data_IF_391266918969
#
_entry.id   IF_391266918969
#
_cell.length_a   1.000
_cell.length_b   1.000
_cell.length_c   1.000
_cell.angle_alpha   90.00
_cell.angle_beta   90.00
_cell.angle_gamma   90.00
#
_symmetry.space_group_name_H-M   'P 1'
#
loop_
_entity.id
_entity.type
_entity.pdbx_description
1 polymer ?
#
# COMPACT_ATOMS: atom_id res chain seq x y z
N UNK A 1 28.13 9.37 10.62
CA UNK A 1 27.41 10.65 11.28
C UNK A 1 25.85 10.23 11.82
N UNK A 2 26.43 9.70 13.18
CA UNK A 2 25.32 9.12 14.29
C UNK A 2 24.56 10.23 14.90
N UNK A 3 23.02 9.99 14.57
CA UNK A 3 22.25 10.61 16.07
C UNK A 3 22.56 10.25 17.32
N UNK A 4 22.76 11.26 18.08
CA UNK A 4 23.42 10.83 19.92
C UNK A 4 22.19 11.31 20.70
N UNK A 5 20.71 11.63 20.00
CA UNK A 5 19.81 12.28 20.27
C UNK A 5 18.54 11.43 20.48
N UNK A 6 17.06 11.69 20.89
CA UNK A 6 16.12 11.48 20.26
C UNK A 6 15.59 11.81 19.24
N UNK A 7 15.87 13.50 19.12
CA UNK A 7 15.82 13.74 17.44
C UNK A 7 16.86 14.26 16.89
N UNK A 8 16.85 14.31 15.70
CA UNK A 8 18.15 14.89 15.05
C UNK A 8 17.76 15.64 13.61
N UNK A 9 18.34 16.26 12.97
CA UNK A 9 17.72 16.75 11.40
C UNK A 9 18.23 16.02 10.40
N UNK A 10 17.03 15.65 9.67
CA UNK A 10 17.89 14.49 8.51
C UNK A 10 19.20 15.11 7.47
N UNK A 11 19.04 14.26 6.73
CA UNK A 11 20.54 14.01 6.17
C UNK A 11 20.70 14.16 4.81
N UNK A 12 20.29 15.25 4.31
CA UNK A 12 20.71 15.66 2.77
C UNK A 12 21.81 15.94 1.85
N UNK A 13 21.92 14.88 1.19
CA UNK A 13 23.58 14.88 0.31
C UNK A 13 23.40 15.89 -0.82
N UNK A 14 22.52 16.22 -1.06
CA UNK A 14 22.72 17.61 -2.10
C UNK A 14 21.51 18.61 -2.02
N UNK A 15 21.03 18.96 -0.81
CA UNK A 15 20.29 19.97 -0.12
C UNK A 15 18.99 19.66 -0.21
N UNK A 16 18.01 20.69 0.34
CA UNK A 16 16.84 20.40 0.67
C UNK A 16 16.07 19.70 -0.43
N UNK A 17 16.23 20.27 -1.79
CA UNK A 17 15.71 20.03 -2.84
C UNK A 17 15.69 17.95 -3.36
N UNK A 18 16.92 17.41 -2.58
CA UNK A 18 17.21 16.55 -2.42
C UNK A 18 16.61 15.77 -1.45
N UNK A 19 15.83 14.95 -1.85
CA UNK A 19 15.46 14.19 -0.92
C UNK A 19 16.14 13.20 0.08
N UNK A 20 15.93 13.90 1.45
CA UNK A 20 16.33 13.92 3.16
C UNK A 20 16.37 12.87 3.48
N UNK A 21 17.48 11.89 4.06
CA UNK A 21 16.99 9.98 5.01
C UNK A 21 17.24 10.26 6.45
N UNK A 22 16.59 9.55 7.04
CA UNK A 22 16.95 9.31 8.76
C UNK A 22 17.70 8.49 9.23
N UNK A 23 19.01 8.43 9.42
CA UNK A 23 20.38 7.04 10.18
C UNK A 23 19.19 6.02 10.38
N UNK A 24 19.81 4.96 10.20
CA UNK A 24 19.04 3.75 11.07
C UNK A 24 19.05 3.64 12.21
N UNK A 25 17.88 3.20 12.49
CA UNK A 25 16.72 2.92 14.37
C UNK A 25 16.04 4.72 14.41
N UNK A 26 16.07 5.76 12.90
CA UNK A 26 15.22 6.77 13.58
C UNK A 26 13.95 6.87 12.44
N UNK A 27 12.81 7.07 12.51
CA UNK A 27 12.22 7.45 11.29
C UNK A 27 11.58 8.80 10.85
N UNK A 28 11.60 9.31 9.83
CA UNK A 28 10.83 10.86 9.69
C UNK A 28 9.90 11.42 10.05
N UNK A 29 9.21 12.26 11.48
CA UNK A 29 8.08 12.44 11.77
C UNK A 29 8.25 14.16 11.63
N UNK A 30 7.45 14.97 11.51
CA UNK A 30 7.37 16.68 11.19
C UNK A 30 9.27 17.12 10.81
N UNK A 31 9.34 16.73 9.97
CA UNK A 31 10.83 16.93 8.79
C UNK A 31 12.24 16.81 9.87
N UNK A 32 11.94 15.95 11.24
CA UNK A 32 13.43 15.36 12.54
C UNK A 32 13.09 13.87 12.34
N UNK A 33 14.17 13.43 12.19
CA UNK A 33 14.43 12.22 12.77
C UNK A 33 14.15 12.05 13.86
N UNK A 34 13.08 10.84 14.40
CA UNK A 34 12.66 10.85 15.80
C UNK A 34 13.49 9.17 15.88
N UNK A 35 14.18 8.99 16.95
CA UNK A 35 14.64 7.66 17.88
C UNK A 35 13.30 6.37 17.98
N UNK A 36 13.43 5.61 16.81
CA UNK A 36 12.59 4.38 17.00
C UNK A 36 12.60 3.77 18.67
N UNK A 37 11.53 4.02 19.25
CA UNK A 37 11.97 3.04 20.25
C UNK A 37 10.90 1.70 20.14
N UNK A 38 11.91 0.66 20.21
CA UNK A 38 12.31 -0.72 19.93
C UNK A 38 11.17 -1.55 21.48
N UNK A 39 11.61 -0.95 22.79
CA UNK A 39 11.08 -1.14 23.65
C UNK A 39 9.54 -1.54 23.87
N UNK A 40 8.80 -0.84 23.01
CA UNK A 40 7.37 -1.48 22.73
C UNK A 40 7.11 -2.79 22.27
N UNK A 41 7.49 -3.17 21.88
CA UNK A 41 7.54 -4.70 21.59
C UNK A 41 8.43 -6.17 21.13
N UNK A 42 9.85 -5.53 21.43
CA UNK A 42 11.20 -6.24 20.93
C UNK A 42 11.71 -7.47 21.38
N UNK A 43 11.58 -6.74 23.07
CA UNK A 43 12.20 -7.84 24.05
C UNK A 43 11.19 -8.31 25.00
N UNK A 44 11.29 -9.82 25.27
CA UNK A 44 10.83 -10.90 26.34
C UNK A 44 10.71 -10.09 27.42
N UNK A 45 11.77 -9.66 28.48
CA UNK A 45 11.91 -9.45 29.35
C UNK A 45 12.32 -8.01 30.17
N UNK A 46 13.48 -7.80 30.01
CA UNK A 46 13.70 -6.02 30.04
C UNK A 46 14.22 -5.64 28.60
N UNK A 47 14.25 -4.20 28.71
CA UNK A 47 14.57 -3.34 27.71
C UNK A 47 15.43 -2.23 27.73
N UNK A 48 15.84 -1.81 27.56
CA UNK A 48 16.53 -0.33 27.52
C UNK A 48 16.89 -0.17 26.29
N UNK A 49 15.89 1.50 25.87
CA UNK A 49 15.64 1.60 24.31
C UNK A 49 17.28 3.01 24.17
N UNK A 50 17.76 2.99 23.52
CA UNK A 50 18.72 3.87 22.93
C UNK A 50 19.10 4.55 22.02
N UNK A 51 19.43 5.58 21.65
CA UNK A 51 19.89 6.60 20.26
C UNK A 51 19.98 5.49 19.07
N UNK A 52 19.29 5.14 18.53
CA UNK A 52 19.46 4.12 16.79
C UNK A 52 19.49 2.90 17.43
N UNK A 53 18.92 2.60 18.12
CA UNK A 53 19.28 0.87 18.61
C UNK A 53 18.49 0.53 20.49
N UNK A 54 19.16 -0.45 20.87
CA UNK A 54 18.33 -0.93 22.26
C UNK A 54 18.88 -1.70 22.68
N UNK A 55 18.92 -2.22 23.73
CA UNK A 55 19.71 -3.44 24.98
C UNK A 55 18.43 -4.50 25.33
N UNK A 56 18.32 -5.70 24.98
CA UNK A 56 17.52 -6.42 25.82
C UNK A 56 18.78 -7.35 26.55
N UNK A 57 17.56 -7.49 27.94
CA UNK A 57 18.64 -8.58 28.54
C UNK A 57 17.24 -9.31 29.64
N UNK A 58 17.42 -10.52 30.10
CA UNK A 58 17.32 -11.37 30.61
C UNK A 58 17.21 -11.23 32.07
N UNK A 59 16.31 -11.39 32.91
CA UNK A 59 16.31 -11.91 34.37
C UNK A 59 17.27 -12.85 34.68
N UNK A 60 17.82 -12.78 36.08
CA UNK A 60 18.75 -14.04 36.48
C UNK A 60 17.93 -15.54 36.26
N UNK A 61 18.73 -16.45 35.62
CA UNK A 61 18.36 -17.79 35.61
C UNK A 61 17.78 -17.77 33.88
N UNK A 62 17.84 -17.07 33.09
CA UNK A 62 17.41 -16.61 31.51
C UNK A 62 18.77 -16.38 31.06
N UNK A 63 18.91 -16.33 29.39
CA UNK A 63 19.46 -16.17 28.47
C UNK A 63 19.17 -15.81 27.57
N UNK A 64 19.50 -14.44 26.88
CA UNK A 64 19.12 -14.12 25.86
C UNK A 64 19.43 -14.72 24.34
N UNK A 65 18.80 -15.05 23.87
CA UNK A 65 19.10 -15.39 22.85
C UNK A 65 17.72 -14.99 21.45
N UNK A 66 18.41 -15.01 20.29
CA UNK A 66 17.53 -14.65 18.78
C UNK A 66 16.84 -13.13 19.30
N UNK A 67 17.80 -11.74 18.72
CA UNK A 67 17.09 -10.89 19.39
C UNK A 67 16.08 -10.00 20.11
N UNK A 68 16.08 -10.59 21.21
CA UNK A 68 15.50 -10.38 22.61
C UNK A 68 14.59 -11.27 23.40
N UNK A 69 14.81 -12.71 23.01
CA UNK A 69 13.99 -13.88 23.00
C UNK A 69 15.13 -14.36 24.30
N UNK A 70 14.06 -14.38 25.57
CA UNK A 70 14.82 -15.28 27.37
C UNK A 70 14.41 -16.67 26.96
N UNK A 71 15.73 -17.64 27.41
CA UNK A 71 15.16 -18.88 27.52
C UNK A 71 16.35 -19.04 28.93
N UNK A 72 15.02 -20.19 29.71
CA UNK A 72 16.15 -20.49 30.99
C UNK A 72 17.43 -21.12 30.65
N UNK A 73 18.17 -20.65 31.60
CA UNK A 73 19.82 -21.23 31.22
C UNK A 73 19.92 -22.73 32.07
N UNK A 74 20.38 -23.36 31.96
CA UNK A 74 20.50 -24.98 32.22
C UNK A 74 21.85 -25.03 32.45
N UNK A 75 22.13 -24.79 34.09
CA UNK A 75 23.16 -24.89 34.93
C UNK A 75 23.62 -23.38 35.06
N UNK A 76 24.24 -23.17 36.45
CA UNK A 76 24.47 -21.70 37.31
C UNK A 76 25.78 -21.12 36.67
N UNK A 77 25.67 -20.48 35.50
CA UNK A 77 26.20 -19.67 35.12
C UNK A 77 25.74 -18.28 34.76
N UNK A 78 25.82 -17.52 35.83
CA UNK A 78 25.04 -15.86 35.35
C UNK A 78 26.57 -15.34 34.67
N UNK A 79 26.13 -15.24 33.15
CA UNK A 79 26.57 -14.01 32.87
C UNK A 79 25.20 -13.44 31.94
N UNK A 80 25.13 -11.87 32.91
CA UNK A 80 24.11 -10.84 31.94
C UNK A 80 24.72 -10.72 30.94
N UNK A 81 24.30 -11.59 29.76
CA UNK A 81 25.11 -11.21 28.38
C UNK A 81 24.06 -10.38 27.98
N UNK A 82 24.51 -8.82 28.03
CA UNK A 82 24.30 -7.18 27.95
C UNK A 82 24.74 -8.13 26.17
N UNK A 83 22.90 -8.14 25.56
CA UNK A 83 22.78 -8.25 23.75
C UNK A 83 22.76 -6.76 23.73
N UNK A 84 23.61 -6.07 22.60
CA UNK A 84 23.16 -4.92 22.40
C UNK A 84 22.77 -5.29 20.99
N UNK A 85 21.43 -5.52 20.58
CA UNK A 85 20.39 -5.65 19.58
C UNK A 85 20.88 -4.46 18.25
N UNK A 86 21.59 -4.86 17.48
CA UNK A 86 21.78 -3.26 16.29
C UNK A 86 20.60 -3.49 15.27
N UNK A 87 20.78 -2.53 15.04
CA UNK A 87 19.58 -1.44 15.23
C UNK A 87 18.25 -1.86 14.32
N UNK A 88 17.01 -1.25 15.02
CA UNK A 88 15.81 -1.58 13.72
C UNK A 88 16.08 -1.39 12.79
N UNK A 89 15.61 -2.21 11.56
CA UNK A 89 15.37 -2.09 10.17
C UNK A 89 14.20 -0.85 10.33
N UNK A 90 14.31 0.48 9.30
CA UNK A 90 12.90 0.72 9.15
C UNK A 90 12.60 0.32 7.60
N UNK A 91 11.80 -0.61 8.30
CA UNK A 91 10.80 -1.15 6.83
C UNK A 91 10.39 0.01 6.48
N UNK A 92 9.95 0.91 6.82
CA UNK A 92 10.41 2.26 5.58
C UNK A 92 11.64 2.75 4.73
N UNK A 93 11.75 1.73 4.29
CA UNK A 93 12.43 1.59 2.32
C UNK A 93 11.02 2.51 1.98
N UNK A 94 11.15 3.59 1.66
CA UNK A 94 10.00 4.62 1.05
C UNK A 94 9.07 4.04 0.51
N UNK A 95 7.76 4.16 1.13
CA UNK A 95 6.80 3.65 0.26
C UNK A 95 6.61 4.86 -0.88
N UNK A 96 7.36 4.50 -1.71
CA UNK A 96 6.81 4.26 -2.98
C UNK A 96 5.93 3.17 -3.45
N UNK A 97 4.83 3.52 -2.98
CA UNK A 97 4.04 2.92 -3.33
C UNK A 97 4.01 2.52 -4.95
N UNK A 98 4.64 1.69 -5.70
CA UNK A 98 4.64 0.86 -6.49
C UNK A 98 3.41 0.11 -6.47
N UNK A 99 1.83 1.34 -7.02
CA UNK A 99 0.89 0.90 -6.93
C UNK A 99 1.42 -0.01 -8.11
N UNK A 100 0.88 -1.14 -8.49
CA UNK A 100 0.73 -2.30 -9.48
C UNK A 100 0.47 -1.34 -10.91
N UNK A 101 1.51 -1.11 -11.53
CA UNK A 101 0.99 -0.21 -13.05
C UNK A 101 0.00 -0.57 -13.48
N UNK A 102 -1.11 -2.05 -13.37
CA UNK A 102 -2.12 -2.69 -13.93
C UNK A 102 -3.28 -1.49 -13.88
N UNK A 103 -3.88 -0.89 -12.37
CA UNK A 103 -4.94 -0.77 -11.96
C UNK A 103 -5.66 -0.16 -13.16
N UNK A 104 -4.76 1.16 -14.11
CA UNK A 104 -5.55 2.31 -14.65
C UNK A 104 -5.97 1.24 -16.01
N UNK A 105 -5.05 0.85 -16.47
CA UNK A 105 -5.38 0.27 -17.66
C UNK A 105 -6.46 -0.56 -18.17
N UNK A 106 -7.25 -1.69 -16.73
CA UNK A 106 -8.37 -1.93 -17.03
C UNK A 106 -9.71 -1.09 -16.56
N UNK A 107 -9.53 0.14 -15.97
CA UNK A 107 -10.22 1.31 -15.85
C UNK A 107 -10.62 1.61 -18.11
N UNK A 108 -9.44 1.81 -18.24
CA UNK A 108 -9.78 2.48 -19.64
C UNK A 108 -10.27 1.26 -20.71
N UNK A 109 -9.84 0.03 -20.49
CA UNK A 109 -10.57 -1.08 -21.54
C UNK A 109 -11.84 -1.23 -20.81
N UNK A 110 -12.16 -1.52 -19.62
CA UNK A 110 -13.44 -1.32 -19.51
C UNK A 110 -14.75 -0.58 -19.93
N UNK A 111 -13.82 1.16 -20.20
CA UNK A 111 -14.67 2.01 -20.47
C UNK A 111 -14.80 1.92 -21.97
N UNK A 112 -13.75 2.05 -22.85
CA UNK A 112 -13.52 1.41 -24.61
C UNK A 112 -14.94 0.44 -25.03
N UNK A 113 -14.71 -0.78 -24.47
CA UNK A 113 -15.69 -1.85 -24.54
C UNK A 113 -17.01 -1.31 -24.23
N UNK A 114 -17.20 -0.68 -22.98
CA UNK A 114 -18.31 -0.38 -22.73
C UNK A 114 -19.23 0.66 -23.65
N UNK A 115 -18.35 1.70 -24.17
CA UNK A 115 -19.05 2.38 -25.11
C UNK A 115 -18.51 2.20 -26.89
N UNK A 116 -18.03 0.83 -26.90
CA UNK A 116 -18.49 -0.28 -28.33
C UNK A 116 -19.97 -0.51 -28.27
N UNK A 117 -19.90 -0.76 -26.87
CA UNK A 117 -21.46 -1.86 -27.04
C UNK A 117 -22.42 -1.10 -27.05
N UNK A 118 -22.38 0.04 -26.27
CA UNK A 118 -23.47 1.02 -26.40
C UNK A 118 -23.73 1.59 -27.86
N UNK A 119 -22.64 1.70 -28.47
CA UNK A 119 -22.63 2.49 -30.09
C UNK A 119 -23.09 1.39 -30.73
N UNK A 120 -23.10 0.12 -30.71
CA UNK A 120 -23.57 -1.21 -31.67
C UNK A 120 -25.36 -1.51 -30.85
N UNK A 121 -25.44 -1.74 -29.81
CA UNK A 121 -26.62 -1.30 -29.71
C UNK A 121 -27.63 -0.26 -29.97
N UNK A 122 -26.87 0.83 -29.40
CA UNK A 122 -27.49 1.78 -30.66
C UNK A 122 -28.19 1.67 -31.95
N UNK A 123 -27.12 1.39 -32.96
CA UNK A 123 -27.30 1.11 -34.26
C UNK A 123 -28.60 -0.02 -34.31
N UNK A 124 -28.50 -0.92 -33.40
CA UNK A 124 -29.37 -2.28 -33.38
C UNK A 124 -30.58 -1.73 -33.23
N UNK A 125 -31.09 -0.68 -32.81
CA UNK A 125 -32.09 -0.41 -31.89
C UNK A 125 -32.62 0.57 -33.03
N UNK A 126 -31.58 1.28 -33.82
CA UNK A 126 -31.94 2.35 -34.65
C UNK A 126 -32.19 1.21 -36.46
N UNK A 127 -31.47 0.49 -36.72
CA UNK A 127 -32.00 -0.35 -37.74
C UNK A 127 -33.34 -1.03 -37.27
N UNK A 128 -33.79 -1.85 -36.01
CA UNK A 128 -34.52 -2.31 -35.69
C UNK A 128 -36.02 -1.44 -35.50
N UNK A 129 -36.00 0.04 -35.41
CA UNK A 129 -36.62 0.74 -35.33
C UNK A 129 -36.64 1.36 -37.10
N UNK A 130 -36.05 1.53 -37.76
CA UNK A 130 -36.17 1.43 -39.18
C UNK A 130 -36.77 0.57 -39.81
N UNK A 131 -36.60 -0.88 -39.57
CA UNK A 131 -37.37 -1.89 -39.83
C UNK A 131 -38.87 -2.11 -40.10
N UNK A 132 -38.94 -1.68 -38.38
CA UNK A 132 -40.48 -1.54 -38.05
C UNK A 132 -41.49 0.00 -38.70
N UNK A 133 -40.70 0.80 -38.90
CA UNK A 133 -41.22 1.90 -39.92
C UNK A 133 -41.24 1.16 -41.58
N UNK A 134 -40.65 0.62 -41.72
CA UNK A 134 -40.43 -0.28 -43.24
C UNK A 134 -41.79 -1.01 -42.91
N UNK A 135 -42.09 -1.80 -42.07
CA UNK A 135 -43.30 -2.78 -42.08
C UNK A 135 -44.70 -2.21 -41.64
N UNK A 136 -44.50 -0.70 -41.06
CA UNK A 136 -45.46 0.29 -40.51
C UNK A 136 -45.97 0.82 -42.05
N UNK A 137 -45.09 0.76 -42.74
CA UNK A 137 -45.49 1.64 -44.64
C UNK A 137 -45.83 0.78 -45.58
N UNK A 138 -45.46 -0.38 -45.05
CA UNK A 138 -46.02 -2.09 -46.31
C UNK A 138 -47.41 -1.83 -45.82
N UNK A 139 -47.85 -1.96 -44.79
CA UNK A 139 -49.46 -2.29 -44.17
C UNK A 139 -50.30 -0.89 -44.13
N UNK A 140 -49.93 0.17 -44.46
CA UNK A 140 -50.56 1.23 -45.22
C UNK A 140 -51.34 1.40 -46.44
N UNK A 141 -50.30 0.55 -47.47
CA UNK A 141 -50.65 0.37 -48.45
C UNK A 141 -51.54 -0.70 -49.17
N UNK A 142 -51.78 -1.46 -47.82
CA UNK A 142 -52.71 -2.96 -48.21
C UNK A 142 -54.46 -2.71 -47.84
N UNK A 143 -54.51 -1.89 -47.31
CA UNK A 143 -55.47 -1.48 -47.12
C UNK A 143 -56.74 -0.99 -48.31
N UNK A 144 -57.68 -2.34 -48.95
CA UNK A 144 -58.44 -2.00 -50.20
C UNK A 144 -59.45 -1.02 -49.64
N UNK A 145 -59.46 0.19 -50.64
CA UNK A 145 -59.87 0.78 -51.30
C UNK A 145 -61.63 0.36 -51.78
N UNK A 146 -62.83 -0.84 -50.91
CA UNK A 146 -63.78 -0.69 -51.15
C UNK A 146 -64.41 0.29 -51.24
N UNK A 147 -65.30 -0.30 -52.63
CA UNK A 147 -66.11 0.90 -53.43
C UNK A 147 -67.16 1.39 -52.34
N UNK A 148 -67.54 2.67 -52.74
CA UNK A 148 -69.06 3.36 -52.73
C UNK A 148 -69.15 3.39 -53.80
N UNK A 149 -69.99 3.03 -54.75
CA UNK A 149 -71.11 2.87 -55.90
C UNK A 149 -72.53 3.12 -55.94
N UNK A 150 -72.85 4.11 -56.38
CA UNK A 150 -74.10 5.31 -56.65
C UNK A 150 -74.16 6.67 -55.98
#
# INVERSE_FOLDING_TARGET
MHCGQQKCTPICERGPDSGCFCPEGFVLSDHLCEDIDECVNECDQMCDNSFGSFVCSCKEGYKLKDHGKCVKAEGGESPVVIGVVKPATNNHTQQGAAAPAGGLVWIWITVIVALAVFIIVIRFYVVKRQKRREEHSIQQSTVPVDNVDC
#
